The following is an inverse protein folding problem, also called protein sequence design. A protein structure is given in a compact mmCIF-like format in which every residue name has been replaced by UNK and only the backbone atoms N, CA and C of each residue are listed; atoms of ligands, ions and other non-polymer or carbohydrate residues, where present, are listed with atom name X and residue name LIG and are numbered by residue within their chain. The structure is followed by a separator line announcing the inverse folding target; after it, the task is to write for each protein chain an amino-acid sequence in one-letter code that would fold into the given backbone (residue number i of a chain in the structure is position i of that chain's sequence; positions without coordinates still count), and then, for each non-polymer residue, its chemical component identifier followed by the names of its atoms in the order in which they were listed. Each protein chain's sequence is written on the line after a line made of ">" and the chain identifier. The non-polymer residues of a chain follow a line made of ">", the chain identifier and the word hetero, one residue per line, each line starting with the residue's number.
data_IF_883131427668
#
_entry.id   IF_883131427668
#
_cell.length_a   1.000
_cell.length_b   1.000
_cell.length_c   1.000
_cell.angle_alpha   90.00
_cell.angle_beta   90.00
_cell.angle_gamma   90.00
#
_symmetry.space_group_name_H-M   'P 1'
#
loop_
_entity.id
_entity.type
_entity.pdbx_description
1 polymer ?
#
# COMPACT_ATOMS: atom_id res chain seq x y z
N UNK A 1 7.70 2.15 49.20
CA UNK A 1 7.37 2.04 47.65
C UNK A 1 6.26 2.71 48.14
N UNK A 2 5.93 3.99 47.14
CA UNK A 2 4.48 4.73 46.90
C UNK A 2 4.31 4.25 45.72
N UNK A 3 3.07 3.28 45.96
CA UNK A 3 1.64 2.93 44.91
C UNK A 3 1.24 4.30 44.88
N UNK A 4 1.87 5.02 43.31
CA UNK A 4 1.03 6.16 42.75
C UNK A 4 -0.58 5.61 42.34
N UNK A 5 -2.11 5.55 43.21
CA UNK A 5 -2.83 5.74 42.86
C UNK A 5 -3.90 6.18 41.99
N UNK A 6 -3.16 5.73 40.81
CA UNK A 6 -3.88 6.62 39.31
C UNK A 6 -5.52 6.77 39.81
N UNK A 7 -5.60 8.42 39.24
CA UNK A 7 -7.13 8.33 39.56
C UNK A 7 -7.71 7.82 38.71
N UNK A 8 -8.70 6.52 38.96
CA UNK A 8 -9.79 6.13 37.13
C UNK A 8 -10.32 6.72 36.79
N UNK A 9 -10.48 7.99 36.86
CA UNK A 9 -11.38 8.46 36.32
C UNK A 9 -10.03 9.37 34.95
N UNK A 10 -9.04 9.30 35.29
CA UNK A 10 -7.99 9.98 34.26
C UNK A 10 -7.66 8.79 32.83
N UNK A 11 -7.86 7.18 33.64
CA UNK A 11 -7.66 6.24 32.68
C UNK A 11 -8.17 6.21 31.94
N UNK A 12 -10.14 6.72 31.63
CA UNK A 12 -10.99 6.62 30.85
C UNK A 12 -11.25 8.08 29.76
N UNK A 13 -10.01 8.99 29.48
CA UNK A 13 -9.77 9.92 28.87
C UNK A 13 -9.38 9.41 27.31
N UNK A 14 -9.22 8.09 26.99
CA UNK A 14 -8.36 7.55 26.01
C UNK A 14 -9.84 6.79 25.42
N UNK A 15 -10.18 6.65 24.03
CA UNK A 15 -11.32 5.86 23.82
C UNK A 15 -10.70 4.23 24.11
N UNK A 16 -11.52 2.97 24.32
CA UNK A 16 -10.89 1.82 24.17
C UNK A 16 -10.47 0.93 22.77
N UNK A 17 -9.92 -0.10 22.88
CA UNK A 17 -9.12 -0.24 21.85
C UNK A 17 -10.70 -0.56 21.02
N UNK A 18 -11.40 -1.39 21.38
CA UNK A 18 -12.87 -1.36 20.70
C UNK A 18 -13.39 -0.18 20.05
N UNK A 19 -13.13 1.08 20.77
CA UNK A 19 -14.05 2.10 20.58
C UNK A 19 -13.17 2.68 19.54
N UNK A 20 -11.90 2.72 19.39
CA UNK A 20 -11.29 3.00 18.15
C UNK A 20 -11.77 3.66 17.08
N UNK A 21 -11.43 4.64 16.25
CA UNK A 21 -12.33 4.68 15.36
C UNK A 21 -11.64 3.92 13.92
N UNK A 22 -10.56 3.09 14.06
CA UNK A 22 -9.31 2.64 13.16
C UNK A 22 -10.00 1.01 13.42
N UNK A 23 -10.52 0.59 14.40
CA UNK A 23 -10.95 -0.51 14.90
C UNK A 23 -12.30 -1.04 14.11
N UNK A 24 -12.48 -2.11 12.78
CA UNK A 24 -13.19 -2.27 12.08
C UNK A 24 -13.45 -4.03 11.89
N UNK A 25 -13.83 -3.99 13.06
CA UNK A 25 -13.88 -5.55 13.36
C UNK A 25 -13.35 -6.82 13.39
N UNK A 26 -11.50 -6.02 13.52
CA UNK A 26 -10.33 -6.73 13.69
C UNK A 26 -10.35 -8.58 14.45
N UNK A 27 -10.31 -9.34 13.73
CA UNK A 27 -10.53 -10.72 14.44
C UNK A 27 -9.38 -10.63 15.48
N UNK A 28 -8.45 -9.94 15.03
CA UNK A 28 -7.20 -10.08 16.70
C UNK A 28 -6.28 -9.06 16.16
N UNK A 29 -5.85 -8.73 17.60
CA UNK A 29 -5.14 -7.96 18.13
C UNK A 29 -3.89 -8.29 18.90
N UNK A 30 -2.42 -8.23 18.92
CA UNK A 30 -1.62 -9.25 19.74
C UNK A 30 -0.33 -8.41 19.91
N UNK A 31 -0.41 -8.04 21.06
CA UNK A 31 0.70 -7.17 22.15
C UNK A 31 1.83 -8.22 22.33
N UNK A 32 2.57 -7.55 21.64
CA UNK A 32 4.05 -8.49 21.58
C UNK A 32 5.11 -7.53 22.70
N UNK A 33 5.87 -8.27 23.32
CA UNK A 33 6.97 -7.53 24.39
C UNK A 33 7.61 -8.32 25.34
N UNK A 34 9.15 -8.12 24.57
CA UNK A 34 10.49 -8.90 25.60
C UNK A 34 11.25 -7.90 25.81
N UNK A 35 11.74 -7.93 26.66
CA UNK A 35 12.79 -7.35 28.33
C UNK A 35 14.18 -7.27 27.13
N UNK A 36 14.42 -8.16 27.54
CA UNK A 36 15.78 -8.90 26.88
C UNK A 36 16.24 -8.31 25.72
N UNK A 37 15.26 -8.58 24.18
CA UNK A 37 15.69 -8.04 23.22
C UNK A 37 14.96 -6.35 23.23
N UNK A 38 14.22 -5.80 24.02
CA UNK A 38 13.74 -4.41 24.02
C UNK A 38 12.63 -4.51 22.78
N UNK A 39 11.82 -5.48 22.64
CA UNK A 39 10.80 -5.92 21.60
C UNK A 39 9.72 -5.32 22.26
N UNK A 40 9.11 -4.31 20.95
CA UNK A 40 7.67 -3.47 21.38
C UNK A 40 6.93 -3.87 20.38
N UNK A 41 6.14 -4.62 20.05
CA UNK A 41 5.43 -4.97 18.81
C UNK A 41 3.85 -5.18 19.26
N UNK A 42 3.07 -4.31 18.20
CA UNK A 42 1.73 -4.76 17.66
C UNK A 42 1.41 -5.57 16.26
N UNK A 43 0.92 -6.65 16.52
CA UNK A 43 0.21 -7.20 15.40
C UNK A 43 -1.08 -7.50 15.54
N UNK A 44 -1.85 -6.83 13.74
CA UNK A 44 -3.51 -6.39 13.89
C UNK A 44 -3.38 -7.61 12.52
N UNK A 45 -4.61 -8.42 12.68
CA UNK A 45 -5.20 -9.43 11.89
C UNK A 45 -6.31 -8.97 11.72
N UNK A 46 -6.97 -8.33 10.57
CA UNK A 46 -7.87 -7.66 10.19
C UNK A 46 -8.83 -8.83 10.33
N UNK A 47 -8.92 -9.30 8.85
CA UNK A 47 -9.41 -10.39 8.29
C UNK A 47 -8.94 -11.75 7.63
N UNK A 48 -9.37 -12.82 8.11
CA UNK A 48 -8.79 -13.96 7.28
C UNK A 48 -9.67 -14.86 6.83
N UNK A 49 -10.97 -14.49 6.16
CA UNK A 49 -11.92 -14.63 5.40
C UNK A 49 -11.73 -15.26 3.50
N UNK A 50 -10.66 -14.92 3.17
CA UNK A 50 -10.11 -15.16 2.09
C UNK A 50 -9.09 -16.23 2.18
N UNK A 51 -8.21 -16.06 2.91
CA UNK A 51 -6.90 -17.03 3.34
C UNK A 51 -5.99 -16.67 4.58
N UNK A 52 -4.85 -16.95 5.08
CA UNK A 52 -3.91 -15.94 5.72
C UNK A 52 -4.22 -14.83 5.27
N UNK A 53 -3.95 -13.92 7.01
CA UNK A 53 -4.03 -12.42 7.07
C UNK A 53 -2.35 -12.24 6.62
N UNK A 54 -2.09 -11.45 5.18
CA UNK A 54 -0.91 -10.84 5.03
C UNK A 54 -0.99 -9.39 5.13
N UNK A 55 0.65 -9.06 5.99
CA UNK A 55 0.76 -7.66 5.40
C UNK A 55 2.39 -7.42 6.41
N UNK A 56 2.91 -6.50 5.88
CA UNK A 56 4.24 -6.23 6.15
C UNK A 56 4.67 -5.64 7.23
N UNK A 57 5.68 -5.95 8.28
CA UNK A 57 5.77 -4.89 9.30
C UNK A 57 6.53 -3.40 9.50
N UNK A 58 6.54 -3.07 9.57
CA UNK A 58 6.52 -1.43 10.15
C UNK A 58 7.52 -1.37 11.40
N UNK A 59 8.64 -0.94 11.31
CA UNK A 59 9.45 0.12 12.24
C UNK A 59 9.83 0.98 12.34
N UNK A 60 9.14 1.91 13.58
CA UNK A 60 9.13 3.48 13.21
C UNK A 60 9.02 3.78 15.36
N UNK A 61 9.51 5.24 15.06
CA UNK A 61 9.20 6.07 15.83
C UNK A 61 7.95 6.52 16.26
N UNK A 62 7.02 5.57 16.97
CA UNK A 62 5.60 6.38 17.23
C UNK A 62 5.57 7.24 18.48
N UNK A 63 4.96 8.25 18.80
CA UNK A 63 5.09 9.25 19.77
C UNK A 63 4.30 8.49 20.78
N UNK A 64 3.44 7.82 20.61
CA UNK A 64 3.02 6.85 21.80
C UNK A 64 2.86 5.53 21.41
N UNK A 65 2.11 4.60 22.36
CA UNK A 65 1.21 3.05 22.27
C UNK A 65 0.21 3.16 21.19
N UNK A 66 -0.91 4.09 21.36
CA UNK A 66 -1.75 4.60 21.23
C UNK A 66 -1.61 4.62 19.21
N UNK A 67 -0.51 5.76 18.90
CA UNK A 67 -0.46 6.18 17.47
C UNK A 67 0.38 4.85 16.91
N UNK A 68 1.04 4.26 17.66
CA UNK A 68 1.35 2.59 16.86
C UNK A 68 -0.05 1.38 16.43
N UNK A 69 -1.23 1.54 17.81
CA UNK A 69 -2.16 1.09 17.64
C UNK A 69 -3.68 0.89 16.71
N UNK A 70 -3.30 2.57 16.52
CA UNK A 70 -4.28 2.78 15.26
C UNK A 70 -3.30 3.07 14.04
N UNK A 71 -2.20 2.86 13.61
CA UNK A 71 -1.33 2.28 12.54
C UNK A 71 -1.54 1.23 12.29
N UNK A 72 -1.33 0.38 12.97
CA UNK A 72 -1.52 -1.44 12.99
C UNK A 72 -3.44 -1.44 12.71
N UNK A 73 -3.86 -0.93 12.98
CA UNK A 73 -5.37 -1.06 12.95
C UNK A 73 -5.79 -0.74 11.34
N UNK A 74 -5.46 0.47 11.02
CA UNK A 74 -5.61 1.09 9.82
C UNK A 74 -5.18 0.02 8.45
N UNK A 75 -3.98 0.36 8.89
CA UNK A 75 -2.86 -0.41 7.68
C UNK A 75 -3.54 -2.19 7.47
N UNK A 76 -3.66 -3.02 8.77
CA UNK A 76 -4.46 -4.34 8.53
C UNK A 76 -5.87 -4.81 7.67
N UNK A 77 -6.74 -3.21 8.52
CA UNK A 77 -7.49 -3.03 7.48
C UNK A 77 -7.30 -3.08 6.08
N UNK A 78 -6.41 -1.96 5.73
CA UNK A 78 -6.06 -1.82 4.15
C UNK A 78 -5.73 -3.06 3.32
N UNK A 79 -4.94 -4.11 4.27
CA UNK A 79 -4.13 -5.21 2.99
C UNK A 79 -5.46 -5.98 3.39
N UNK A 80 -6.50 -6.01 3.85
CA UNK A 80 -7.33 -6.68 3.90
C UNK A 80 -8.26 -6.49 2.44
N UNK A 81 -8.24 -5.08 2.22
CA UNK A 81 -8.74 -4.67 0.54
C UNK A 81 -8.04 -4.79 -0.05
N UNK A 82 -7.37 -4.59 -0.51
CA UNK A 82 -6.04 -4.48 -1.20
C UNK A 82 -5.82 -6.24 -1.66
N UNK A 83 -5.56 -6.86 -0.29
CA UNK A 83 -6.00 -8.00 -1.25
C UNK A 83 -6.98 -8.85 -1.62
N UNK A 84 -8.55 -8.30 -1.31
CA UNK A 84 -9.34 -8.35 -2.10
C UNK A 84 -9.68 -8.06 -3.44
N UNK A 85 -9.10 -6.87 -3.51
CA UNK A 85 -9.30 -5.70 -5.05
C UNK A 85 -8.55 -6.43 -5.76
N UNK A 86 -7.31 -7.37 -5.23
CA UNK A 86 -6.09 -7.63 -6.47
C UNK A 86 -6.81 -9.28 -6.82
N UNK A 87 -7.68 -9.61 -6.07
CA UNK A 87 -8.16 -11.49 -6.13
C UNK A 87 -7.34 -12.20 -5.87
N UNK A 88 -6.65 -12.07 -4.80
CA UNK A 88 -5.71 -12.58 -3.96
C UNK A 88 -6.19 -13.46 -2.89
N UNK A 89 -6.29 -14.73 -2.43
CA UNK A 89 -6.68 -15.55 -1.38
C UNK A 89 -5.77 -15.50 -0.28
N UNK A 90 -6.08 -14.17 0.20
CA UNK A 90 -5.27 -13.68 1.51
C UNK A 90 -6.13 -12.84 2.36
N UNK A 91 -6.16 -12.84 3.88
CA UNK A 91 -6.94 -11.68 4.50
C UNK A 91 -5.82 -10.40 4.87
N UNK A 92 -5.92 -9.94 5.07
CA UNK A 92 -5.32 -8.44 5.57
C UNK A 92 -4.74 -8.39 7.19
N UNK A 93 -3.59 -8.36 7.52
CA UNK A 93 -2.66 -8.48 8.13
C UNK A 93 -1.62 -7.03 8.62
N UNK A 94 -1.25 -6.55 9.46
CA UNK A 94 -0.14 -5.32 9.59
C UNK A 94 0.80 -5.55 10.65
N UNK A 95 1.91 -5.69 10.97
CA UNK A 95 2.59 -5.23 12.35
C UNK A 95 3.21 -4.45 12.50
N UNK A 96 3.83 -3.55 13.38
CA UNK A 96 4.11 -2.79 13.99
C UNK A 96 5.29 -2.43 14.75
N UNK A 97 6.89 -2.39 14.83
CA UNK A 97 7.56 -2.77 16.05
C UNK A 97 7.43 -0.96 15.96
N UNK A 98 7.74 -0.66 17.88
CA UNK A 98 8.02 0.74 18.49
C UNK A 98 9.33 0.53 18.78
N UNK A 99 10.14 1.75 17.67
CA UNK A 99 11.53 1.85 18.37
C UNK A 99 12.50 2.20 16.63
N UNK A 100 13.70 3.09 17.07
CA UNK A 100 14.22 3.34 16.02
C UNK A 100 14.74 2.02 15.09
N UNK A 101 14.73 2.01 13.58
CA UNK A 101 14.74 1.31 12.87
C UNK A 101 16.28 1.34 12.35
N UNK A 102 17.46 2.50 12.80
CA UNK A 102 18.47 2.82 12.28
C UNK A 102 19.59 2.26 13.55
N UNK A 103 19.31 2.12 14.78
CA UNK A 103 19.50 2.21 16.00
C UNK A 103 19.07 1.27 16.69
N UNK A 104 17.90 0.66 16.61
CA UNK A 104 17.55 -0.34 18.12
C UNK A 104 17.28 -1.55 17.48
N UNK A 105 16.98 -1.83 16.08
CA UNK A 105 16.98 -2.93 15.17
C UNK A 105 17.99 -3.79 15.35
N UNK A 106 18.20 -5.48 15.68
CA UNK A 106 18.79 -6.24 16.00
C UNK A 106 18.63 -7.42 15.78
N UNK A 107 19.54 -8.66 15.46
CA UNK A 107 18.94 -9.85 14.69
C UNK A 107 18.48 -10.38 15.58
N UNK A 108 18.68 -10.34 17.00
CA UNK A 108 18.11 -10.74 18.46
C UNK A 108 16.24 -10.67 18.33
N UNK A 109 16.26 -9.31 18.12
CA UNK A 109 14.98 -8.64 18.46
C UNK A 109 14.09 -8.80 16.95
N UNK A 110 14.34 -9.22 15.42
CA UNK A 110 14.30 -9.60 14.51
C UNK A 110 13.81 -11.21 14.90
N UNK A 111 14.51 -12.12 15.27
CA UNK A 111 14.05 -13.65 15.60
C UNK A 111 13.03 -13.56 16.61
N UNK A 112 12.97 -12.67 17.90
CA UNK A 112 11.88 -12.55 18.86
C UNK A 112 10.99 -12.57 18.05
N UNK A 113 10.94 -10.70 17.39
CA UNK A 113 9.66 -10.56 16.43
C UNK A 113 8.82 -11.88 16.00
N UNK A 114 9.64 -12.83 15.41
CA UNK A 114 9.73 -14.39 14.31
C UNK A 114 8.88 -15.20 15.13
N UNK A 115 9.50 -15.20 16.72
CA UNK A 115 8.85 -16.13 17.44
C UNK A 115 7.50 -15.73 17.74
N UNK A 116 7.08 -14.84 17.87
CA UNK A 116 5.63 -14.11 18.22
C UNK A 116 4.47 -14.52 16.69
N UNK A 117 5.32 -14.07 15.47
CA UNK A 117 4.60 -14.39 14.35
C UNK A 117 4.36 -15.78 14.18
N UNK A 118 5.65 -16.80 14.78
CA UNK A 118 5.49 -17.96 14.73
C UNK A 118 4.05 -18.32 15.74
N UNK A 119 4.12 -18.27 16.34
CA UNK A 119 3.14 -18.31 17.37
C UNK A 119 1.48 -18.51 17.42
N UNK A 120 1.35 -17.08 15.78
CA UNK A 120 -0.22 -16.90 15.65
C UNK A 120 -0.15 -18.49 14.19
N UNK A 121 0.74 -19.49 13.97
CA UNK A 121 0.66 -20.46 13.57
C UNK A 121 -0.07 -20.47 12.05
N UNK A 122 0.34 -18.92 11.53
CA UNK A 122 0.14 -18.94 10.25
C UNK A 122 -0.90 -18.25 10.03
N UNK A 123 -1.91 -17.89 10.81
CA UNK A 123 -2.92 -17.20 10.75
C UNK A 123 -2.18 -15.68 9.96
N UNK A 124 -1.27 -15.30 10.69
CA UNK A 124 -1.15 -14.01 9.94
C UNK A 124 0.89 -14.02 9.17
N UNK A 125 0.91 -13.96 7.98
CA UNK A 125 2.29 -13.72 7.09
C UNK A 125 2.38 -12.46 7.39
N UNK A 126 4.07 -12.50 7.57
CA UNK A 126 4.96 -10.86 7.49
C UNK A 126 5.86 -10.89 6.21
N UNK A 127 5.94 -9.56 6.12
CA UNK A 127 6.78 -8.95 5.12
C UNK A 127 7.54 -7.61 5.63
N UNK A 128 8.36 -6.95 4.47
CA UNK A 128 9.05 -6.15 4.61
C UNK A 128 8.45 -4.72 5.02
N UNK A 129 8.20 -3.90 5.36
CA UNK A 129 7.68 -2.10 5.43
C UNK A 129 8.72 -1.27 5.06
N UNK A 130 7.90 -0.02 5.85
CA UNK A 130 9.11 1.03 5.79
C UNK A 130 10.06 0.73 7.67
N UNK A 131 11.06 0.98 7.47
CA UNK A 131 12.23 0.88 8.44
C UNK A 131 12.77 -0.61 8.45
N UNK A 132 12.17 -1.64 7.48
CA UNK A 132 12.54 -3.24 7.52
C UNK A 132 13.46 -3.15 6.26
N UNK A 133 14.06 -4.16 5.94
CA UNK A 133 14.50 -4.94 5.01
C UNK A 133 14.50 -6.14 4.96
N UNK A 134 14.94 -6.42 3.40
CA UNK A 134 14.69 -7.95 3.05
C UNK A 134 15.89 -8.99 4.05
N UNK A 135 17.06 -8.59 4.21
CA UNK A 135 17.86 -8.98 5.65
C UNK A 135 16.69 -9.41 6.42
N UNK A 136 16.22 -8.37 6.99
CA UNK A 136 14.91 -8.51 8.20
C UNK A 136 14.28 -9.67 8.40
N UNK A 137 13.99 -9.23 7.26
CA UNK A 137 12.77 -10.93 6.68
C UNK A 137 13.38 -12.25 6.26
N UNK A 138 14.45 -12.32 6.30
CA UNK A 138 15.94 -13.36 6.09
C UNK A 138 16.49 -13.92 8.09
N UNK A 139 16.39 -12.88 8.54
CA UNK A 139 16.36 -12.89 10.11
C UNK A 139 15.07 -13.81 10.73
N UNK A 140 14.08 -12.98 10.50
CA UNK A 140 13.00 -13.24 10.69
C UNK A 140 12.40 -15.10 10.40
N UNK A 141 12.77 -15.11 9.16
CA UNK A 141 12.88 -16.49 8.39
C UNK A 141 13.72 -17.71 9.08
N UNK A 142 14.70 -17.68 10.32
CA UNK A 142 15.65 -18.61 10.68
C UNK A 142 14.39 -18.75 11.91
N UNK A 143 13.15 -18.34 12.24
CA UNK A 143 12.46 -19.09 13.12
C UNK A 143 10.81 -18.79 12.89
N UNK A 144 10.67 -18.72 11.92
CA UNK A 144 9.38 -19.51 11.22
C UNK A 144 9.21 -19.09 9.67
N UNK A 145 8.38 -20.26 9.02
CA UNK A 145 8.09 -19.99 7.73
C UNK A 145 7.12 -19.03 7.53
N UNK A 146 6.31 -17.83 8.08
CA UNK A 146 4.99 -17.32 7.85
C UNK A 146 5.80 -16.15 7.89
N UNK A 147 6.90 -16.39 6.67
CA UNK A 147 7.48 -14.71 6.19
C UNK A 147 7.69 -14.72 5.09
N UNK A 148 7.26 -13.46 4.33
CA UNK A 148 7.60 -13.46 2.51
C UNK A 148 8.83 -12.14 2.51
N UNK A 149 8.93 -11.50 1.37
CA UNK A 149 9.93 -10.71 0.77
C UNK A 149 11.08 -10.94 1.34
N UNK A 150 11.62 -11.93 1.11
CA UNK A 150 13.14 -12.88 1.87
C UNK A 150 14.13 -12.62 0.27
N UNK A 151 15.20 -12.87 0.64
CA UNK A 151 16.36 -13.13 -0.69
C UNK A 151 15.84 -13.73 -1.63
N UNK A 152 16.43 -13.95 -2.76
CA UNK A 152 15.80 -15.05 -3.73
C UNK A 152 16.45 -16.04 -3.36
N UNK A 153 17.86 -15.77 -3.40
CA UNK A 153 18.77 -16.75 -2.91
C UNK A 153 18.20 -17.81 -1.88
N UNK A 154 17.18 -17.57 -1.13
CA UNK A 154 16.62 -18.20 -0.10
C UNK A 154 14.96 -18.53 -0.56
N UNK A 155 14.88 -18.28 -1.88
CA UNK A 155 13.55 -18.65 -2.59
C UNK A 155 12.45 -17.80 -2.75
N UNK A 156 13.11 -16.09 -2.06
CA UNK A 156 12.22 -14.88 -2.06
C UNK A 156 11.60 -14.64 -3.88
N UNK A 157 10.74 -13.92 -4.49
CA UNK A 157 10.07 -13.13 -5.06
C UNK A 157 11.04 -11.82 -5.57
N UNK A 158 12.16 -11.85 -4.94
CA UNK A 158 12.70 -10.97 -5.10
C UNK A 158 12.43 -9.04 -5.47
N UNK A 159 13.34 -7.81 -5.83
CA UNK A 159 12.38 -7.05 -5.93
C UNK A 159 11.22 -6.78 -6.52
N UNK A 160 10.03 -6.06 -5.34
CA UNK A 160 8.59 -5.87 -6.13
C UNK A 160 8.36 -4.70 -6.85
N UNK A 161 9.62 -3.75 -6.89
CA UNK A 161 9.25 -2.42 -8.01
C UNK A 161 9.17 -2.69 -9.56
N UNK A 162 9.17 -3.90 -10.03
CA UNK A 162 8.99 -3.83 -11.42
C UNK A 162 7.56 -4.32 -11.40
N UNK A 163 7.29 -5.15 -10.91
CA UNK A 163 5.43 -5.72 -10.99
C UNK A 163 4.64 -4.41 -10.29
N UNK A 164 5.49 -3.80 -9.47
CA UNK A 164 4.35 -2.70 -8.89
C UNK A 164 4.28 -1.44 -10.01
N UNK A 165 4.85 -1.40 -10.55
CA UNK A 165 5.03 0.02 -11.57
C UNK A 165 4.55 -0.98 -12.76
N UNK A 166 4.30 -2.12 -13.16
CA UNK A 166 3.62 -2.37 -14.16
C UNK A 166 2.38 -2.47 -14.04
N UNK A 167 1.66 -2.63 -12.86
CA UNK A 167 0.18 -2.83 -12.13
C UNK A 167 -0.01 -1.45 -12.13
N UNK A 168 0.82 0.19 -11.98
CA UNK A 168 0.55 1.35 -12.39
C UNK A 168 0.20 1.85 -13.43
N UNK A 169 0.97 1.23 -14.29
CA UNK A 169 0.41 1.22 -15.68
C UNK A 169 -0.16 1.12 -16.51
N UNK A 170 -0.84 -0.49 -15.81
CA UNK A 170 -1.64 -0.88 -16.48
C UNK A 170 -3.24 -0.18 -15.86
N UNK A 171 -3.10 0.21 -14.70
CA UNK A 171 -4.12 1.00 -14.02
C UNK A 171 -4.29 2.48 -14.64
N UNK A 172 -2.96 2.90 -15.23
CA UNK A 172 -2.86 4.53 -15.76
C UNK A 172 -3.53 4.03 -17.51
N UNK A 173 -3.13 3.03 -17.96
CA UNK A 173 -4.34 2.89 -19.54
C UNK A 173 -5.24 2.93 -18.98
N UNK A 174 -6.25 2.16 -17.85
CA UNK A 174 -7.41 1.82 -17.94
C UNK A 174 -8.02 3.04 -17.49
N UNK A 175 -7.46 4.09 -16.86
CA UNK A 175 -7.99 5.26 -16.46
C UNK A 175 -8.00 6.15 -17.65
N UNK A 176 -6.65 6.00 -19.02
CA UNK A 176 -6.88 6.61 -20.09
C UNK A 176 -8.07 5.75 -21.09
N UNK A 177 -8.20 5.07 -21.04
CA UNK A 177 -9.35 4.40 -21.78
C UNK A 177 -10.68 4.64 -20.99
N UNK A 178 -11.05 4.81 -19.49
CA UNK A 178 -11.87 5.20 -19.22
C UNK A 178 -12.52 7.16 -19.66
N UNK A 179 -11.25 8.02 -19.21
CA UNK A 179 -11.07 9.64 -19.34
C UNK A 179 -11.19 9.70 -21.12
N UNK A 180 -10.66 9.55 -21.39
CA UNK A 180 -9.96 9.83 -22.77
C UNK A 180 -10.71 8.65 -23.86
N UNK A 181 -11.31 7.94 -23.80
CA UNK A 181 -11.36 6.70 -24.56
C UNK A 181 -10.81 6.11 -25.59
N UNK A 182 -9.25 6.33 -25.25
CA UNK A 182 -8.25 5.42 -25.77
C UNK A 182 -7.14 4.63 -24.57
N UNK A 183 -6.55 3.48 -24.47
CA UNK A 183 -6.07 2.62 -23.65
C UNK A 183 -4.72 2.92 -23.90
N UNK A 184 -3.93 3.80 -24.50
CA UNK A 184 -2.86 3.78 -25.09
C UNK A 184 -2.43 5.39 -24.20
N UNK A 185 -1.12 5.39 -23.61
CA UNK A 185 -0.48 6.58 -23.31
C UNK A 185 0.80 7.19 -24.11
N UNK A 186 0.14 6.74 -25.53
CA UNK A 186 1.24 7.77 -26.43
C UNK A 186 0.97 9.20 -26.85
N UNK A 187 1.22 10.20 -26.31
CA UNK A 187 1.23 11.34 -26.66
C UNK A 187 0.37 11.78 -25.15
N UNK A 188 0.47 11.07 -24.59
CA UNK A 188 -0.14 11.74 -22.94
C UNK A 188 1.11 12.70 -22.26
N UNK A 189 0.61 13.53 -21.57
CA UNK A 189 1.59 14.60 -20.66
C UNK A 189 1.59 13.87 -19.21
N UNK A 190 2.56 13.52 -18.71
CA UNK A 190 2.61 12.85 -17.73
C UNK A 190 3.81 13.34 -16.40
N UNK A 191 3.04 13.85 -15.72
CA UNK A 191 3.85 13.79 -14.23
C UNK A 191 4.33 12.85 -13.25
N UNK A 192 5.79 12.24 -13.18
CA UNK A 192 5.63 11.54 -12.34
C UNK A 192 6.10 12.17 -11.07
N UNK A 193 5.97 12.20 -9.90
CA UNK A 193 6.34 12.72 -8.81
C UNK A 193 6.81 11.69 -8.05
N UNK A 194 8.14 11.53 -7.52
CA UNK A 194 8.86 10.57 -7.09
C UNK A 194 9.52 9.82 -8.13
N UNK A 195 10.91 9.63 -8.51
CA UNK A 195 11.65 8.85 -9.32
C UNK A 195 12.67 7.66 -8.40
N UNK A 196 11.58 7.37 -7.18
CA UNK A 196 12.26 5.58 -6.58
C UNK A 196 12.06 5.04 -7.17
N UNK A 197 12.85 3.60 -7.05
CA UNK A 197 12.86 2.10 -7.45
C UNK A 197 11.29 2.27 -8.11
N UNK A 198 10.49 2.48 -8.23
CA UNK A 198 8.83 1.99 -8.18
C UNK A 198 8.91 3.36 -9.72
N UNK A 199 9.20 4.71 -8.99
CA UNK A 199 8.87 5.57 -10.11
C UNK A 199 9.90 5.55 -11.15
N UNK A 200 11.31 5.14 -11.42
CA UNK A 200 11.79 5.24 -12.11
C UNK A 200 11.29 4.35 -13.65
N UNK A 201 10.84 2.91 -12.89
CA UNK A 201 10.62 1.87 -13.83
C UNK A 201 9.07 2.28 -14.41
N UNK A 202 8.19 3.23 -13.79
CA UNK A 202 6.91 3.42 -14.28
C UNK A 202 8.01 4.67 -15.62
N UNK A 203 8.22 5.14 -15.21
CA UNK A 203 8.93 6.44 -16.42
C UNK A 203 9.41 5.54 -17.46
N UNK A 204 10.39 4.52 -17.45
CA UNK A 204 10.48 3.82 -18.48
C UNK A 204 9.43 3.34 -19.24
N UNK A 205 8.16 2.30 -18.28
CA UNK A 205 7.24 2.15 -19.11
C UNK A 205 6.42 3.31 -20.10
N UNK A 206 6.24 4.43 -19.48
CA UNK A 206 5.72 5.28 -19.86
C UNK A 206 6.46 5.96 -21.24
N UNK A 207 7.94 6.25 -21.06
CA UNK A 207 8.36 6.80 -22.27
C UNK A 207 8.24 5.66 -23.22
N UNK A 208 8.75 4.33 -23.15
CA UNK A 208 8.50 3.43 -23.85
C UNK A 208 7.28 3.30 -25.15
N UNK A 209 6.32 3.57 -24.19
CA UNK A 209 4.86 3.90 -25.00
C UNK A 209 4.19 5.11 -25.55
N UNK A 210 5.25 5.90 -25.84
CA UNK A 210 5.33 7.32 -26.28
C UNK A 210 5.20 8.79 -25.58
N UNK A 211 5.26 8.09 -24.18
CA UNK A 211 4.12 9.36 -23.44
C UNK A 211 5.19 10.53 -23.15
N UNK A 212 4.77 11.83 -23.37
CA UNK A 212 5.44 13.01 -22.77
C UNK A 212 5.44 13.35 -21.22
N UNK A 213 6.88 12.51 -20.82
CA UNK A 213 6.91 12.11 -19.19
C UNK A 213 7.78 13.86 -18.96
N UNK A 214 7.22 14.12 -17.84
CA UNK A 214 7.66 15.12 -16.62
C UNK A 214 8.22 14.69 -15.93
N UNK A 215 9.71 14.57 -14.79
CA UNK A 215 9.47 13.98 -13.58
C UNK A 215 9.57 14.91 -12.37
N UNK A 216 9.33 14.85 -11.30
CA UNK A 216 10.52 15.74 -10.09
C UNK A 216 9.84 14.83 -8.85
N UNK A 217 11.44 15.05 -8.27
CA UNK A 217 12.06 14.65 -7.14
C UNK A 217 12.76 15.63 -6.19
N UNK A 218 12.98 15.21 -4.72
CA UNK A 218 13.71 15.94 -3.89
C UNK A 218 15.53 15.36 -4.35
N UNK A 219 15.47 14.43 -4.93
CA UNK A 219 17.01 14.44 -5.44
C UNK A 219 17.39 14.57 -6.66
N UNK A 220 18.10 15.99 -7.00
CA UNK A 220 18.46 16.44 -7.87
C UNK A 220 19.42 15.45 -8.91
N UNK A 221 20.35 14.75 -8.13
CA UNK A 221 21.37 13.65 -9.05
C UNK A 221 19.84 12.22 -9.68
N UNK A 222 19.03 11.97 -9.08
CA UNK A 222 17.98 11.07 -9.63
C UNK A 222 17.63 11.56 -10.50
N UNK A 223 17.60 12.79 -10.16
CA UNK A 223 16.68 13.42 -11.51
C UNK A 223 16.95 13.71 -12.95
N UNK A 224 18.49 14.26 -12.70
CA UNK A 224 19.46 13.86 -14.08
C UNK A 224 19.61 12.90 -14.49
N UNK A 225 20.04 11.47 -13.57
CA UNK A 225 20.38 10.63 -13.85
C UNK A 225 18.57 9.74 -14.81
N UNK A 226 17.82 9.73 -14.23
CA UNK A 226 16.48 9.56 -15.00
C UNK A 226 15.99 10.23 -16.32
N UNK A 227 16.43 11.59 -15.64
CA UNK A 227 16.16 12.50 -17.25
C UNK A 227 16.70 11.90 -18.47
N UNK A 228 17.84 12.07 -18.18
CA UNK A 228 18.91 11.51 -19.54
C UNK A 228 18.87 10.84 -19.77
N UNK A 229 18.32 9.20 -18.93
CA UNK A 229 18.31 7.96 -19.45
C UNK A 229 17.05 7.57 -20.52
N UNK A 230 16.09 8.20 -19.94
CA UNK A 230 14.80 8.09 -20.70
C UNK A 230 14.47 9.19 -21.10
N UNK A 231 14.96 10.41 -21.46
CA UNK A 231 14.49 11.09 -22.40
C UNK A 231 12.96 11.86 -21.78
N UNK A 232 13.17 12.26 -20.31
CA UNK A 232 12.33 12.55 -19.60
C UNK A 232 12.27 14.16 -19.34
N UNK A 233 11.35 14.97 -19.39
CA UNK A 233 11.74 16.18 -18.84
C UNK A 233 11.97 16.52 -17.17
N UNK A 234 12.44 17.10 -16.41
CA UNK A 234 13.04 17.62 -15.09
C UNK A 234 11.98 18.81 -15.11
N UNK A 235 11.26 19.00 -14.14
CA UNK A 235 10.55 19.70 -13.85
C UNK A 235 11.30 20.80 -12.75
N UNK A 236 11.31 21.68 -13.56
CA UNK A 236 12.30 22.72 -13.00
C UNK A 236 11.14 24.36 -12.44
N UNK A 237 9.86 24.39 -11.71
CA UNK A 237 8.77 24.90 -11.64
C UNK A 237 8.81 25.06 -10.26
N UNK A 238 8.13 26.32 -9.85
CA UNK A 238 7.76 26.27 -8.23
C UNK A 238 6.94 25.29 -7.65
N UNK A 239 5.52 25.24 -8.49
CA UNK A 239 4.15 24.35 -8.08
C UNK A 239 3.75 23.15 -9.00
N UNK A 240 4.21 22.41 -8.68
CA UNK A 240 4.19 20.81 -10.02
C UNK A 240 2.74 20.73 -9.74
N UNK A 241 1.42 20.77 -9.15
CA UNK A 241 0.16 20.55 -9.41
C UNK A 241 -0.12 21.27 -9.94
N UNK A 242 0.16 23.11 -10.32
CA UNK A 242 -0.28 23.74 -11.47
C UNK A 242 0.23 23.67 -12.77
N UNK A 243 0.79 22.47 -13.16
CA UNK A 243 1.24 22.30 -14.24
C UNK A 243 0.41 21.26 -15.17
N UNK A 244 0.24 21.86 -16.36
CA UNK A 244 -0.88 21.10 -17.25
C UNK A 244 -0.30 20.27 -17.73
N UNK A 245 -0.65 18.89 -17.41
CA UNK A 245 -0.63 17.44 -17.88
C UNK A 245 -1.80 16.79 -17.79
N UNK A 246 -1.93 15.78 -18.57
CA UNK A 246 -2.90 14.78 -18.67
C UNK A 246 -3.45 14.08 -17.58
N UNK A 247 -2.24 13.96 -16.88
CA UNK A 247 -2.23 12.31 -16.10
C UNK A 247 -0.67 12.99 -14.84
N UNK A 248 -1.41 12.74 -13.14
CA UNK A 248 -0.39 12.96 -12.37
C UNK A 248 -0.24 11.54 -11.74
N UNK A 249 0.86 11.05 -11.72
CA UNK A 249 1.07 10.12 -10.95
C UNK A 249 2.04 10.10 -9.30
N UNK A 250 1.26 10.27 -8.28
CA UNK A 250 2.01 10.81 -7.33
C UNK A 250 2.45 9.14 -6.88
N UNK A 251 4.17 9.34 -6.75
CA UNK A 251 4.72 7.96 -6.47
C UNK A 251 5.71 7.98 -5.24
N UNK A 252 6.06 9.06 -4.66
CA UNK A 252 6.38 9.38 -3.40
C UNK A 252 5.61 9.18 -2.10
N UNK A 253 5.72 10.29 -1.72
CA UNK A 253 4.99 9.76 -0.25
C UNK A 253 2.81 9.96 -0.38
N UNK A 254 2.62 9.49 0.75
CA UNK A 254 1.50 9.41 0.74
C UNK A 254 0.89 11.15 1.22
N UNK A 255 -0.37 10.93 1.50
CA UNK A 255 -1.34 12.34 1.48
C UNK A 255 -0.77 13.43 0.30
N UNK A 256 -0.19 13.67 -0.89
CA UNK A 256 0.20 14.27 -1.94
C UNK A 256 -1.03 14.72 -2.38
N UNK A 257 -2.24 14.34 -1.90
CA UNK A 257 -3.69 14.84 -2.27
C UNK A 257 -4.13 15.36 -0.97
N UNK A 258 -4.43 16.86 -0.72
CA UNK A 258 -4.47 17.47 0.28
C UNK A 258 -5.46 18.78 0.04
N UNK A 259 -5.73 19.04 0.82
CA UNK A 259 -6.37 20.88 1.24
C UNK A 259 -5.69 21.80 0.43
N UNK A 260 -4.54 21.45 0.04
CA UNK A 260 -3.38 22.78 -0.16
C UNK A 260 -3.51 22.48 -1.73
N UNK A 261 -3.26 21.39 -2.33
CA UNK A 261 -2.66 20.55 -3.01
C UNK A 261 -4.13 20.41 -4.39
N UNK A 262 -4.91 20.32 -3.54
CA UNK A 262 -6.22 19.83 -4.56
C UNK A 262 -6.75 20.67 -5.40
N UNK A 263 -6.92 22.03 -4.90
CA UNK A 263 -7.33 23.02 -6.18
C UNK A 263 -6.98 23.36 -7.15
N UNK A 264 -4.76 23.03 -6.84
CA UNK A 264 -3.92 23.70 -8.24
C UNK A 264 -3.60 22.48 -9.05
N UNK A 265 -4.24 20.95 -8.65
CA UNK A 265 -4.10 19.83 -9.73
C UNK A 265 -4.98 20.30 -11.14
N UNK A 266 -4.17 20.27 -12.37
CA UNK A 266 -4.91 20.38 -13.29
C UNK A 266 -5.17 19.48 -14.44
N UNK A 267 -4.28 18.40 -14.24
CA UNK A 267 -4.61 16.83 -13.99
C UNK A 267 -6.03 16.14 -14.19
N UNK A 268 -6.06 15.54 -15.66
CA UNK A 268 -7.45 14.95 -15.84
C UNK A 268 -7.75 13.55 -15.02
N UNK A 269 -6.45 13.05 -14.62
CA UNK A 269 -6.13 11.72 -14.37
C UNK A 269 -5.29 11.59 -12.65
N UNK A 270 -5.53 10.66 -11.78
CA UNK A 270 -4.35 10.35 -10.87
C UNK A 270 -4.56 9.15 -11.16
N UNK A 271 -3.03 8.55 -11.17
CA UNK A 271 -2.73 7.09 -11.13
C UNK A 271 -1.59 7.51 -10.78
N UNK A 272 -1.24 6.88 -8.93
CA UNK A 272 0.22 6.55 -9.20
C UNK A 272 0.59 5.63 -7.91
N UNK A 273 1.75 5.47 -8.07
CA UNK A 273 2.17 4.45 -6.95
C UNK A 273 2.03 4.41 -5.29
N UNK A 274 2.53 5.60 -5.06
CA UNK A 274 2.31 5.75 -3.44
C UNK A 274 1.42 5.12 -2.63
N UNK A 275 1.50 4.78 -1.62
CA UNK A 275 0.26 4.09 -0.90
C UNK A 275 -0.48 5.84 -0.17
N UNK A 276 -1.84 5.25 0.19
CA UNK A 276 -2.32 6.44 0.84
C UNK A 276 -2.35 8.20 0.25
N UNK A 277 -2.51 8.27 -1.14
CA UNK A 277 -2.10 9.33 -1.78
C UNK A 277 -3.49 10.25 -1.30
N UNK A 278 -4.79 9.82 -0.76
CA UNK A 278 -5.75 11.41 -0.26
C UNK A 278 -5.54 11.53 1.18
N UNK A 279 -4.90 12.66 1.43
CA UNK A 279 -4.72 12.80 3.07
C UNK A 279 -6.64 12.51 3.33
N UNK A 280 -7.22 12.35 3.15
CA UNK A 280 -8.91 12.22 3.53
C UNK A 280 -9.56 11.68 2.30
N UNK A 281 -9.66 9.88 2.43
CA UNK A 281 -10.39 9.04 0.93
C UNK A 281 -11.52 9.82 0.99
N UNK A 282 -12.90 10.31 1.85
CA UNK A 282 -14.02 10.48 1.91
C UNK A 282 -14.31 12.22 0.91
N UNK A 283 -13.18 12.86 2.35
CA UNK A 283 -13.18 14.35 1.77
C UNK A 283 -12.41 14.66 0.11
N UNK A 284 -11.32 14.06 0.25
CA UNK A 284 -10.68 14.44 -1.35
C UNK A 284 -11.26 13.56 -2.11
N UNK A 285 -11.49 12.35 -2.09
CA UNK A 285 -12.27 11.47 -3.04
C UNK A 285 -13.51 12.51 -3.53
N UNK A 286 -13.97 12.95 -3.20
CA UNK A 286 -15.37 13.61 -3.25
C UNK A 286 -15.09 14.97 -3.80
N UNK A 287 -14.00 15.87 -3.67
CA UNK A 287 -13.73 17.11 -4.18
C UNK A 287 -13.14 16.58 -5.97
N UNK A 288 -12.26 15.69 -5.77
CA UNK A 288 -11.55 15.10 -7.00
C UNK A 288 -12.69 14.77 -8.19
N UNK A 289 -14.31 14.01 -7.56
CA UNK A 289 -14.90 13.49 -8.48
C UNK A 289 -15.64 14.90 -8.72
N UNK A 290 -16.16 15.87 -7.80
CA UNK A 290 -16.66 16.95 -8.13
C UNK A 290 -16.07 18.17 -9.23
N UNK A 291 -14.55 17.92 -9.06
CA UNK A 291 -13.60 18.81 -10.04
C UNK A 291 -13.41 17.76 -11.34
N UNK A 292 -14.45 16.67 -11.65
CA UNK A 292 -14.15 15.97 -13.02
C UNK A 292 -13.09 15.01 -13.28
N UNK A 293 -12.13 15.41 -11.97
CA UNK A 293 -10.79 14.47 -11.78
C UNK A 293 -10.90 13.15 -11.91
N UNK A 294 -10.53 12.21 -12.25
CA UNK A 294 -10.36 10.86 -12.59
C UNK A 294 -9.45 10.15 -11.60
N UNK A 295 -9.67 9.47 -10.57
CA UNK A 295 -8.84 9.02 -9.36
C UNK A 295 -8.67 7.07 -9.70
N UNK A 296 -7.53 6.96 -9.91
CA UNK A 296 -7.26 5.11 -9.61
C UNK A 296 -6.96 5.02 -8.77
N UNK A 297 -7.93 4.45 -8.04
CA UNK A 297 -7.75 3.98 -6.35
C UNK A 297 -6.53 3.27 -6.47
N UNK A 298 -5.45 3.94 -5.70
CA UNK A 298 -3.91 3.57 -5.24
C UNK A 298 -3.32 2.06 -4.77
N UNK A 299 -4.74 1.98 -3.43
CA UNK A 299 -4.48 0.37 -3.18
C UNK A 299 -4.87 -0.73 -4.22
N UNK A 300 -5.31 -0.40 -5.28
CA UNK A 300 -5.63 -1.49 -6.35
C UNK A 300 -4.37 -1.47 -7.20
N UNK A 301 -4.02 -0.04 -7.84
CA UNK A 301 -3.46 0.01 -8.94
C UNK A 301 -1.80 -0.02 -8.55
N UNK A 302 -1.19 -0.06 -7.32
CA UNK A 302 0.04 -0.39 -7.23
C UNK A 302 -0.50 -1.41 -6.08
N UNK A 303 -0.94 -2.68 -6.44
CA UNK A 303 -0.84 -3.94 -5.90
C UNK A 303 0.20 -5.01 -6.20
N UNK A 304 0.64 -4.85 -7.45
CA UNK A 304 1.94 -5.24 -7.98
C UNK A 304 3.02 -5.91 -7.27
N UNK A 305 3.06 -5.41 -5.89
CA UNK A 305 4.03 -5.73 -5.14
C UNK A 305 3.68 -6.95 -3.80
N UNK A 306 2.03 -6.76 -3.69
CA UNK A 306 1.42 -8.24 -2.78
C UNK A 306 1.14 -9.28 -3.80
N UNK A 307 1.06 -8.90 -5.18
CA UNK A 307 1.08 -9.77 -6.11
C UNK A 307 2.35 -10.44 -6.65
N UNK A 308 3.47 -9.73 -6.71
CA UNK A 308 4.79 -10.32 -6.06
C UNK A 308 5.04 -11.23 -5.16
N UNK A 309 4.98 -11.10 -4.03
CA UNK A 309 5.19 -12.00 -2.81
C UNK A 309 4.26 -13.28 -2.60
N UNK A 310 2.87 -12.63 -3.16
CA UNK A 310 1.53 -13.83 -2.48
C UNK A 310 2.41 -14.88 -3.97
N UNK A 311 3.42 -14.99 -5.00
CA UNK A 311 3.76 -15.79 -5.66
C UNK A 311 4.81 -16.57 -5.16
N UNK A 312 5.41 -16.46 -3.89
CA UNK A 312 6.14 -17.29 -2.60
C UNK A 312 4.92 -18.41 -2.14
N UNK A 313 3.92 -17.63 -1.59
CA UNK A 313 3.05 -18.24 -0.99
C UNK A 313 1.93 -18.82 -1.79
N UNK A 314 1.70 -18.95 -3.06
CA UNK A 314 1.00 -19.87 -4.09
C UNK A 314 1.67 -20.33 -5.29
N UNK A 315 3.19 -20.33 -5.11
CA UNK A 315 3.92 -21.21 -5.95
C UNK A 315 3.63 -20.44 -7.46
N UNK A 316 3.64 -19.01 -7.80
CA UNK A 316 3.23 -18.57 -9.11
C UNK A 316 4.36 -18.43 -10.07
N UNK A 317 3.80 -19.05 -11.08
CA UNK A 317 5.44 -18.63 -12.15
C UNK A 317 5.09 -17.42 -12.39
N UNK A 318 6.31 -16.35 -13.28
CA UNK A 318 6.76 -15.24 -13.51
C UNK A 318 5.57 -15.02 -14.51
N UNK A 319 4.91 -15.57 -15.55
CA UNK A 319 3.74 -15.20 -16.46
C UNK A 319 2.35 -15.29 -15.71
N UNK A 320 2.48 -16.07 -14.51
CA UNK A 320 1.00 -15.91 -13.67
C UNK A 320 1.06 -14.62 -12.64
N UNK A 321 2.38 -14.16 -12.29
CA UNK A 321 2.23 -13.67 -11.54
C UNK A 321 2.26 -11.85 -12.52
N UNK A 322 2.72 -11.84 -13.98
CA UNK A 322 2.51 -10.92 -14.86
C UNK A 322 1.03 -10.82 -15.36
N UNK A 323 -0.39 -12.15 -15.69
CA UNK A 323 -1.72 -12.29 -15.93
C UNK A 323 -1.97 -11.23 -14.59
N UNK A 324 -2.22 -11.74 -13.16
CA UNK A 324 -2.43 -11.42 -12.51
C UNK A 324 -2.35 -9.52 -12.08
N UNK A 325 -1.04 -9.39 -12.37
CA UNK A 325 -0.80 -7.87 -12.81
C UNK A 325 -1.79 -7.23 -13.51
N UNK A 326 -1.50 -7.47 -15.00
CA UNK A 326 -2.32 -6.94 -15.85
C UNK A 326 -3.82 -6.91 -15.61
N UNK A 327 -4.06 -8.25 -15.18
CA UNK A 327 -5.71 -8.22 -14.79
C UNK A 327 -6.44 -6.40 -13.63
N UNK A 328 -5.28 -5.85 -12.96
CA UNK A 328 -5.69 -4.41 -12.50
C UNK A 328 -5.94 -3.37 -13.60
N UNK A 329 -6.20 -3.33 -14.68
CA UNK A 329 -6.54 -2.63 -16.00
C UNK A 329 -8.03 -3.23 -15.82
N UNK A 330 -8.40 -4.55 -15.48
CA UNK A 330 -10.10 -4.83 -15.95
C UNK A 330 -10.62 -4.36 -14.49
N UNK A 331 -10.15 -4.55 -13.23
CA UNK A 331 -10.67 -4.64 -12.36
C UNK A 331 -10.87 -2.82 -12.28
N UNK A 332 -9.45 -2.11 -12.45
CA UNK A 332 -9.47 -0.57 -12.59
C UNK A 332 -11.11 -0.12 -13.48
N UNK A 333 -11.12 -0.93 -14.85
CA UNK A 333 -12.42 -0.62 -15.72
C UNK A 333 -13.38 -1.15 -15.00
N UNK A 334 -14.05 -1.63 -13.94
CA UNK A 334 -14.97 -2.34 -13.49
C UNK A 334 -15.12 -1.40 -12.08
N UNK A 335 -14.34 -0.69 -11.26
CA UNK A 335 -14.14 0.50 -10.54
C UNK A 335 -14.90 1.59 -10.77
N UNK A 336 -14.64 2.30 -12.18
CA UNK A 336 -14.92 3.35 -12.60
C UNK A 336 -16.44 3.41 -13.18
N UNK A 337 -16.70 1.94 -13.70
CA UNK A 337 -17.99 1.88 -14.17
C UNK A 337 -19.13 1.73 -12.86
N UNK A 338 -18.59 1.27 -11.82
CA UNK A 338 -19.33 1.23 -10.86
C UNK A 338 -19.48 2.45 -9.99
N UNK A 339 -18.14 2.94 -10.21
CA UNK A 339 -18.42 4.90 -9.37
C UNK A 339 -19.91 5.31 -10.68
N UNK A 340 -19.49 5.32 -11.70
CA UNK A 340 -20.62 5.98 -12.56
C UNK A 340 -21.69 5.62 -12.44
N UNK A 341 -22.05 4.43 -12.55
CA UNK A 341 -23.51 3.84 -12.40
C UNK A 341 -24.00 3.82 -11.11
N UNK A 342 -23.38 4.16 -9.86
CA UNK A 342 -23.88 4.52 -8.88
C UNK A 342 -23.79 5.90 -8.60
N UNK A 343 -22.83 6.62 -9.21
CA UNK A 343 -22.48 8.09 -8.56
C UNK A 343 -22.11 8.36 -7.18
N UNK A 344 -21.07 7.03 -7.22
CA UNK A 344 -19.96 7.20 -5.96
C UNK A 344 -18.53 7.57 -6.24
N UNK A 345 -17.86 7.81 -5.10
CA UNK A 345 -16.28 8.08 -5.87
C UNK A 345 -15.35 6.81 -6.39
N UNK A 346 -14.45 6.58 -6.85
CA UNK A 346 -14.10 5.31 -7.55
C UNK A 346 -13.20 4.76 -5.81
N UNK A 347 -13.04 5.49 -5.10
CA UNK A 347 -12.45 4.97 -3.92
C UNK A 347 -13.60 4.18 -3.18
N UNK A 348 -14.67 4.68 -3.36
CA UNK A 348 -15.81 4.23 -2.61
C UNK A 348 -16.14 2.69 -3.43
N UNK A 349 -16.34 2.62 -4.90
CA UNK A 349 -16.45 2.04 -5.59
C UNK A 349 -15.51 0.45 -5.57
N UNK A 350 -14.11 0.59 -5.48
CA UNK A 350 -13.19 0.14 -5.36
C UNK A 350 -13.02 -0.99 -3.58
N UNK A 351 -13.71 -0.22 -2.57
CA UNK A 351 -14.14 -0.72 -1.31
C UNK A 351 -15.46 -1.66 -1.53
N UNK A 352 -16.40 -1.00 -1.83
CA UNK A 352 -17.25 -2.19 -2.18
C UNK A 352 -17.23 -3.44 -3.04
N UNK A 353 -16.50 -3.35 -3.84
CA UNK A 353 -16.07 -4.21 -4.92
C UNK A 353 -15.04 -5.77 -3.64
N UNK A 354 -14.12 -5.07 -3.27
CA UNK A 354 -13.53 -5.77 -2.38
C UNK A 354 -14.46 -6.15 -1.14
N UNK A 355 -14.76 -5.46 -0.36
CA UNK A 355 -16.11 -5.95 0.64
C UNK A 355 -16.87 -7.17 -0.66
N UNK A 356 -17.81 -6.85 -1.51
CA UNK A 356 -18.86 -7.85 -1.94
C UNK A 356 -17.86 -9.11 -1.69
N UNK A 357 -16.18 -9.72 -2.28
CA UNK A 357 -15.63 -10.61 -2.38
C UNK A 357 -15.55 -11.15 -1.04
N UNK A 358 -15.16 -10.78 -0.02
CA UNK A 358 -15.24 -10.99 1.03
C UNK A 358 -16.29 -11.30 1.71
N UNK A 359 -17.52 -10.66 1.23
CA UNK A 359 -18.96 -11.08 1.85
C UNK A 359 -19.34 -12.33 1.36
N UNK A 360 -19.09 -12.43 -0.44
CA UNK A 360 -19.53 -13.39 -0.81
C UNK A 360 -18.70 -14.94 -0.29
N UNK A 361 -17.79 -14.75 -0.09
CA UNK A 361 -16.87 -15.88 0.66
C UNK A 361 -17.08 -16.69 2.49
N UNK A 362 -17.59 -15.28 2.51
CA UNK A 362 -18.05 -15.77 4.14
C UNK A 362 -18.91 -16.32 3.99
N UNK A 363 -20.21 -16.49 3.04
CA UNK A 363 -21.43 -16.45 3.19
C UNK A 363 -21.39 -18.12 2.67
N UNK A 364 -19.87 -18.50 1.27
CA UNK A 364 -19.62 -19.98 1.17
C UNK A 364 -18.96 -20.72 2.14
N UNK A 365 -18.56 -19.87 3.07
CA UNK A 365 -17.82 -21.24 3.83
C UNK A 365 -18.88 -21.31 5.03
N UNK A 366 -19.91 -20.45 4.94
CA UNK A 366 -21.03 -20.40 6.11
C UNK A 366 -22.33 -22.16 5.55
N UNK A 367 -21.92 -22.08 4.28
CA UNK A 367 -22.88 -22.96 3.53
C UNK A 367 -22.46 -24.31 3.52
N UNK A 368 -21.04 -24.43 3.83
CA UNK A 368 -19.95 -25.97 4.20
C UNK A 368 -20.01 -26.58 5.52
#
# INVERSE_FOLDING_TARGET
>A
MTTDIINSNELYKVDPVFGQISFDGHEQVVFCNDKDTGLKAIIGIHNTVLGPALGGTRMWKYANEWEALNDVLRLSRGMSFKSSISGLNLGGGKAVIIGDSKTEKTPELMRKFGEYVNSLSGKYITAEDVGMETKDMDTVREVTPYVTGISESKGGSGNPSPITAYGVFMGMKAAAKHKFGVDTLAGKRVLVQGIGHVGEVLVQHLTNEGAAVTISDINESRLNEVGSKYGAKIFSGNDMYSLDVDIYAPCALGASINDETISKIQAKVIAGAANNQLANEVIHGKLLKERGILYAPDFLINAGGVINVYSELANLTTAQVMEKTENIYNTAMDIFRLSDDQNITTHQAALNIAQKRIDDRKKELQNK
#
